data_IF_566018456324
#
_entry.id   IF_566018456324
#
_cell.length_a   1.000
_cell.length_b   1.000
_cell.length_c   1.000
_cell.angle_alpha   90.00
_cell.angle_beta   90.00
_cell.angle_gamma   90.00
#
_symmetry.space_group_name_H-M   'P 1'
#
loop_
_entity.id
_entity.type
_entity.pdbx_description
1 polymer ?
2 water ?
#
# COMPACT_ATOMS: atom_id res chain seq x y z
N UNK A 4 -14.84 1.30 -21.46
CA UNK A 4 -15.64 0.96 -20.29
C UNK A 4 -14.96 1.45 -19.01
N UNK A 5 -14.56 0.50 -18.16
CA UNK A 5 -13.90 0.79 -16.89
C UNK A 5 -12.46 0.28 -17.00
N UNK A 6 -11.62 1.07 -17.66
CA UNK A 6 -10.19 0.79 -17.74
C UNK A 6 -9.40 1.57 -16.70
N UNK A 7 -10.05 1.94 -15.59
CA UNK A 7 -9.38 2.70 -14.55
C UNK A 7 -8.23 1.88 -13.96
N UNK A 8 -7.17 2.54 -13.49
CA UNK A 8 -6.03 1.79 -12.94
C UNK A 8 -6.39 1.09 -11.64
N UNK A 9 -5.90 -0.14 -11.49
CA UNK A 9 -6.13 -0.93 -10.30
C UNK A 9 -4.86 -1.49 -9.68
N UNK A 10 -3.70 -1.25 -10.29
CA UNK A 10 -2.43 -1.81 -9.84
C UNK A 10 -1.55 -0.71 -9.27
N UNK A 11 -0.82 -1.03 -8.21
CA UNK A 11 0.02 -0.08 -7.51
C UNK A 11 1.46 -0.57 -7.45
N UNK A 12 2.39 0.38 -7.45
CA UNK A 12 3.80 0.10 -7.18
C UNK A 12 4.07 0.36 -5.70
N UNK A 13 4.72 -0.59 -5.04
CA UNK A 13 5.02 -0.51 -3.61
C UNK A 13 6.51 -0.78 -3.46
N UNK A 14 7.31 0.28 -3.42
CA UNK A 14 8.75 0.17 -3.35
C UNK A 14 9.32 0.65 -2.02
N UNK A 15 10.66 0.57 -1.96
CA UNK A 15 11.44 0.94 -0.78
C UNK A 15 11.04 0.09 0.43
N UNK A 16 10.86 -1.21 0.21
CA UNK A 16 10.54 -2.14 1.27
C UNK A 16 11.80 -2.64 1.96
N UNK A 17 11.67 -2.98 3.23
CA UNK A 17 12.76 -3.60 3.97
C UNK A 17 12.93 -5.04 3.52
N UNK A 18 14.17 -5.53 3.60
CA UNK A 18 14.43 -6.91 3.21
C UNK A 18 13.78 -7.92 4.16
N UNK A 19 13.30 -7.48 5.32
CA UNK A 19 12.54 -8.34 6.22
C UNK A 19 11.04 -8.30 5.94
N UNK A 20 10.61 -7.61 4.89
CA UNK A 20 9.20 -7.55 4.53
C UNK A 20 8.86 -8.76 3.68
N UNK A 21 7.77 -9.44 4.03
CA UNK A 21 7.31 -10.62 3.31
C UNK A 21 6.22 -10.23 2.32
N UNK A 22 6.14 -10.98 1.22
CA UNK A 22 5.07 -10.78 0.25
C UNK A 22 3.70 -10.96 0.89
N UNK A 23 3.60 -11.85 1.88
CA UNK A 23 2.33 -12.04 2.57
C UNK A 23 2.01 -10.87 3.49
N UNK A 24 3.03 -10.22 4.05
CA UNK A 24 2.79 -9.06 4.91
C UNK A 24 2.25 -7.89 4.10
N UNK A 25 2.78 -7.67 2.90
CA UNK A 25 2.26 -6.62 2.03
C UNK A 25 0.82 -6.92 1.64
N UNK A 26 0.54 -8.17 1.28
CA UNK A 26 -0.82 -8.55 0.91
C UNK A 26 -1.78 -8.38 2.07
N UNK A 27 -1.36 -8.76 3.28
CA UNK A 27 -2.23 -8.61 4.44
C UNK A 27 -2.49 -7.14 4.76
N UNK A 28 -1.51 -6.27 4.51
CA UNK A 28 -1.70 -4.84 4.76
C UNK A 28 -2.72 -4.24 3.81
N UNK A 29 -2.51 -4.41 2.50
CA UNK A 29 -3.38 -3.79 1.51
C UNK A 29 -4.74 -4.48 1.42
N UNK A 30 -4.85 -5.73 1.87
CA UNK A 30 -6.16 -6.38 1.90
C UNK A 30 -7.08 -5.78 2.94
N UNK A 31 -6.54 -5.08 3.94
CA UNK A 31 -7.36 -4.39 4.92
C UNK A 31 -7.91 -3.07 4.41
N UNK A 32 -7.54 -2.66 3.20
CA UNK A 32 -8.14 -1.51 2.54
C UNK A 32 -9.16 -1.93 1.50
N UNK A 33 -8.86 -2.99 0.75
CA UNK A 33 -9.76 -3.53 -0.24
C UNK A 33 -9.32 -4.91 -0.69
N UNK A 34 -10.25 -5.69 -1.24
CA UNK A 34 -9.90 -7.03 -1.71
C UNK A 34 -8.90 -6.97 -2.86
N UNK A 35 -7.80 -7.70 -2.71
CA UNK A 35 -6.72 -7.70 -3.69
C UNK A 35 -6.80 -8.95 -4.56
N UNK A 36 -6.50 -8.78 -5.84
CA UNK A 36 -6.52 -9.89 -6.79
C UNK A 36 -5.16 -10.54 -6.95
N UNK A 37 -4.07 -9.78 -6.82
CA UNK A 37 -2.74 -10.34 -6.97
C UNK A 37 -1.75 -9.45 -6.22
N UNK A 38 -0.61 -10.04 -5.86
CA UNK A 38 0.43 -9.32 -5.13
C UNK A 38 1.74 -10.09 -5.32
N UNK A 39 2.55 -9.64 -6.28
CA UNK A 39 3.82 -10.27 -6.60
C UNK A 39 4.97 -9.39 -6.14
N UNK A 40 5.89 -9.97 -5.38
CA UNK A 40 7.03 -9.26 -4.83
C UNK A 40 8.30 -9.64 -5.59
N UNK A 41 9.15 -8.66 -5.84
CA UNK A 41 10.38 -8.88 -6.59
C UNK A 41 11.58 -8.90 -5.66
N UNK A 46 17.15 -5.03 -8.68
CA UNK A 46 17.04 -4.06 -7.60
C UNK A 46 17.30 -4.65 -6.23
N UNK A 47 18.18 -4.00 -5.46
CA UNK A 47 18.50 -4.49 -4.12
C UNK A 47 17.29 -4.37 -3.20
N UNK A 48 16.83 -3.15 -2.95
CA UNK A 48 15.63 -2.93 -2.15
C UNK A 48 14.44 -3.57 -2.84
N UNK A 49 13.76 -4.53 -2.21
CA UNK A 49 12.67 -5.23 -2.89
C UNK A 49 11.46 -4.33 -3.07
N UNK A 50 10.80 -4.48 -4.22
CA UNK A 50 9.57 -3.78 -4.52
C UNK A 50 8.49 -4.80 -4.88
N UNK A 51 7.25 -4.33 -4.93
CA UNK A 51 6.12 -5.22 -5.12
C UNK A 51 5.03 -4.52 -5.92
N UNK A 52 4.22 -5.32 -6.62
CA UNK A 52 3.07 -4.84 -7.36
C UNK A 52 1.81 -5.42 -6.74
N UNK A 53 0.82 -4.57 -6.47
CA UNK A 53 -0.42 -4.96 -5.83
C UNK A 53 -1.57 -4.58 -6.75
N UNK A 54 -2.37 -5.57 -7.14
CA UNK A 54 -3.53 -5.36 -8.00
C UNK A 54 -4.80 -5.50 -7.18
N UNK A 55 -5.68 -4.50 -7.29
CA UNK A 55 -6.97 -4.52 -6.63
C UNK A 55 -8.06 -4.93 -7.61
N UNK A 56 -9.21 -5.33 -7.06
CA UNK A 56 -10.38 -5.60 -7.89
C UNK A 56 -11.09 -4.32 -8.31
N UNK A 57 -11.04 -3.28 -7.48
CA UNK A 57 -11.77 -2.05 -7.71
C UNK A 57 -10.81 -0.87 -7.73
N UNK A 58 -11.10 0.10 -8.61
CA UNK A 58 -10.26 1.29 -8.70
C UNK A 58 -10.33 2.11 -7.43
N UNK A 59 -11.51 2.16 -6.79
CA UNK A 59 -11.67 2.97 -5.59
C UNK A 59 -10.79 2.48 -4.45
N UNK A 60 -10.55 1.17 -4.37
CA UNK A 60 -9.68 0.64 -3.32
C UNK A 60 -8.22 0.93 -3.63
N UNK A 61 -7.84 0.90 -4.91
CA UNK A 61 -6.47 1.21 -5.29
C UNK A 61 -6.16 2.69 -5.09
N UNK A 62 -7.13 3.56 -5.37
CA UNK A 62 -6.91 4.99 -5.20
C UNK A 62 -6.80 5.36 -3.72
N UNK A 63 -7.56 4.68 -2.86
CA UNK A 63 -7.50 4.97 -1.43
C UNK A 63 -6.18 4.49 -0.83
N UNK A 64 -5.73 3.29 -1.21
CA UNK A 64 -4.47 2.77 -0.69
C UNK A 64 -3.30 3.65 -1.09
N UNK A 65 -3.33 4.19 -2.32
CA UNK A 65 -2.28 5.11 -2.75
C UNK A 65 -2.25 6.37 -1.90
N UNK A 66 -3.43 6.91 -1.57
CA UNK A 66 -3.49 8.15 -0.81
C UNK A 66 -3.03 7.96 0.62
N UNK A 67 -3.30 6.80 1.22
CA UNK A 67 -3.03 6.59 2.63
C UNK A 67 -1.67 5.96 2.91
N UNK A 68 -1.20 5.08 2.03
CA UNK A 68 0.01 4.31 2.32
C UNK A 68 1.29 5.00 1.87
N UNK A 69 1.23 5.86 0.85
CA UNK A 69 2.43 6.51 0.34
C UNK A 69 2.98 7.47 1.39
N UNK A 70 4.17 7.16 1.90
CA UNK A 70 4.83 7.98 2.90
C UNK A 70 4.90 7.37 4.28
N UNK A 71 4.19 6.27 4.52
CA UNK A 71 4.19 5.65 5.84
C UNK A 71 5.46 4.85 6.05
N UNK A 72 5.67 4.43 7.30
CA UNK A 72 6.82 3.62 7.69
C UNK A 72 6.35 2.20 7.94
N UNK A 73 6.73 1.28 7.05
CA UNK A 73 6.34 -0.12 7.20
C UNK A 73 7.01 -0.72 8.43
N UNK A 74 8.34 -0.81 8.40
CA UNK A 74 9.13 -1.26 9.55
C UNK A 74 10.32 -0.31 9.74
N UNK A 75 10.01 0.94 10.05
CA UNK A 75 11.03 1.96 10.19
C UNK A 75 11.57 2.50 8.89
N UNK A 76 11.00 2.11 7.75
CA UNK A 76 11.47 2.52 6.44
C UNK A 76 10.31 3.10 5.65
N UNK A 77 10.48 4.32 5.15
CA UNK A 77 9.42 4.98 4.40
C UNK A 77 9.14 4.22 3.10
N UNK A 78 7.87 3.93 2.86
CA UNK A 78 7.44 3.16 1.69
C UNK A 78 6.96 4.13 0.61
N UNK A 79 7.24 3.78 -0.64
CA UNK A 79 6.83 4.58 -1.79
C UNK A 79 5.71 3.84 -2.51
N UNK A 80 4.55 4.49 -2.64
CA UNK A 80 3.40 3.93 -3.32
C UNK A 80 3.03 4.85 -4.48
N UNK A 81 2.74 4.25 -5.63
CA UNK A 81 2.36 5.00 -6.82
C UNK A 81 1.66 4.05 -7.78
N UNK A 82 1.02 4.63 -8.80
CA UNK A 82 0.42 3.81 -9.84
C UNK A 82 1.50 3.04 -10.59
N UNK A 83 1.23 1.76 -10.86
CA UNK A 83 2.21 0.92 -11.53
C UNK A 83 2.60 1.50 -12.89
N UNK A 84 1.61 1.83 -13.71
CA UNK A 84 1.82 2.54 -14.96
C UNK A 84 1.06 3.85 -14.94
N UNK A 85 1.32 4.69 -15.93
CA UNK A 85 0.65 5.98 -16.02
C UNK A 85 -0.75 5.79 -16.60
N UNK A 86 -1.80 6.21 -15.91
CA UNK A 86 -3.16 6.02 -16.44
C UNK A 86 -3.39 6.86 -17.69
N UNK A 87 -4.38 6.43 -18.47
CA UNK A 87 -4.73 7.11 -19.71
C UNK A 87 -5.31 8.49 -19.44
N UNK A 113 -7.30 24.41 -0.31
CA UNK A 113 -6.43 23.67 0.60
C UNK A 113 -7.24 22.72 1.48
N UNK A 114 -8.49 22.48 1.09
CA UNK A 114 -9.37 21.59 1.84
C UNK A 114 -8.90 20.16 1.68
N UNK A 115 -9.63 19.22 2.27
CA UNK A 115 -9.30 17.80 2.31
C UNK A 115 -8.00 17.52 3.05
N UNK A 116 -7.46 18.50 3.78
CA UNK A 116 -6.21 18.30 4.49
C UNK A 116 -6.41 17.51 5.78
N UNK A 117 -7.46 17.83 6.54
CA UNK A 117 -7.73 17.10 7.77
C UNK A 117 -8.15 15.66 7.48
N UNK A 118 -8.89 15.45 6.39
CA UNK A 118 -9.23 14.08 6.01
C UNK A 118 -8.02 13.33 5.47
N UNK A 119 -7.09 14.04 4.82
CA UNK A 119 -5.85 13.41 4.39
C UNK A 119 -5.00 13.00 5.58
N UNK A 120 -4.92 13.85 6.60
CA UNK A 120 -4.17 13.51 7.80
C UNK A 120 -4.81 12.34 8.54
N UNK A 121 -6.14 12.26 8.52
CA UNK A 121 -6.82 11.15 9.18
C UNK A 121 -6.53 9.83 8.48
N UNK A 122 -6.51 9.83 7.15
CA UNK A 122 -6.22 8.60 6.42
C UNK A 122 -4.80 8.11 6.68
N UNK A 123 -3.84 9.04 6.73
CA UNK A 123 -2.46 8.65 6.99
C UNK A 123 -2.29 8.11 8.41
N UNK A 124 -3.00 8.70 9.38
CA UNK A 124 -2.93 8.19 10.74
C UNK A 124 -3.57 6.81 10.85
N UNK A 125 -4.67 6.59 10.12
CA UNK A 125 -5.28 5.26 10.10
C UNK A 125 -4.38 4.25 9.40
N UNK A 126 -3.70 4.68 8.33
CA UNK A 126 -2.81 3.78 7.61
C UNK A 126 -1.62 3.37 8.47
N UNK A 127 -1.03 4.32 9.19
CA UNK A 127 0.11 4.00 10.04
C UNK A 127 -0.30 3.14 11.23
N UNK A 128 -1.56 3.23 11.66
CA UNK A 128 -2.02 2.44 12.80
C UNK A 128 -2.15 0.97 12.42
N UNK A 129 -2.78 0.68 11.28
CA UNK A 129 -2.95 -0.70 10.86
C UNK A 129 -1.63 -1.33 10.43
N UNK A 130 -0.64 -0.52 10.04
CA UNK A 130 0.69 -1.06 9.77
C UNK A 130 1.34 -1.55 11.05
N UNK A 131 1.20 -0.78 12.14
CA UNK A 131 1.81 -1.17 13.40
C UNK A 131 1.14 -2.40 14.00
N UNK A 132 -0.19 -2.48 13.90
CA UNK A 132 -0.90 -3.63 14.46
C UNK A 132 -0.69 -4.89 13.63
N UNK A 133 -0.56 -4.75 12.30
CA UNK A 133 -0.32 -5.92 11.46
C UNK A 133 1.10 -6.44 11.66
N UNK A 134 2.08 -5.54 11.68
CA UNK A 134 3.46 -5.96 11.94
C UNK A 134 3.67 -6.41 13.38
N UNK A 135 2.77 -6.03 14.29
CA UNK A 135 2.85 -6.54 15.66
C UNK A 135 2.52 -8.02 15.71
N UNK A 136 1.43 -8.43 15.07
CA UNK A 136 1.08 -9.84 15.00
C UNK A 136 2.01 -10.61 14.06
N UNK A 137 2.78 -9.90 13.23
CA UNK A 137 3.74 -10.56 12.35
C UNK A 137 4.85 -11.23 13.14
N UNK A 138 5.14 -10.75 14.35
CA UNK A 138 6.12 -11.38 15.24
C UNK A 138 5.47 -12.27 16.29
N UNK A 139 4.37 -11.83 16.88
CA UNK A 139 3.69 -12.61 17.92
C UNK A 139 3.03 -13.85 17.33
#
# INVERSE_FOLDING_TARGET
GAMEDEMPKTLYVGNLSRDVTEALILQLFSQIGPCKNCKMIMDTAGNDPYCFVEFHEHRHAAAALAAMNGRKIMGKEVKVNWATTPSSQKKDTSGSGGSGGSGGSGGSGHKENVKDYYQKWMEEQAQSLIDKTTAAFQQGK
#
